data_IF_877747121745
#
_entry.id   IF_877747121745
#
_cell.length_a   1.000
_cell.length_b   1.000
_cell.length_c   1.000
_cell.angle_alpha   90.00
_cell.angle_beta   90.00
_cell.angle_gamma   90.00
#
_symmetry.space_group_name_H-M   'P 1'
#
loop_
_entity.id
_entity.type
_entity.pdbx_description
1 polymer ?
#
# COMPACT_ATOMS: atom_id res chain seq x y z
N UNK A 1 41.87 19.12 56.09
CA UNK A 1 40.53 19.80 56.96
C UNK A 1 40.20 20.93 56.10
N UNK A 2 38.98 20.89 55.94
CA UNK A 2 37.79 22.66 55.60
C UNK A 2 38.20 23.08 54.08
N UNK A 3 36.82 22.53 53.86
CA UNK A 3 35.99 23.12 52.50
C UNK A 3 35.04 23.89 52.51
N UNK A 4 34.96 24.87 50.76
CA UNK A 4 33.68 25.42 50.68
C UNK A 4 34.12 27.25 50.76
N UNK A 5 34.06 28.12 49.52
CA UNK A 5 32.58 27.90 49.01
C UNK A 5 32.77 29.06 47.86
N UNK A 6 31.81 28.74 46.40
CA UNK A 6 32.05 29.60 45.39
C UNK A 6 32.02 30.96 45.36
N UNK A 7 32.96 31.93 44.28
CA UNK A 7 31.62 32.81 43.76
C UNK A 7 32.05 32.84 42.07
N UNK A 8 30.64 33.01 41.40
CA UNK A 8 30.22 33.70 40.28
C UNK A 8 31.13 34.71 39.73
N UNK A 9 31.16 34.53 38.07
CA UNK A 9 31.66 35.40 36.95
C UNK A 9 30.85 34.85 35.69
N UNK A 10 29.86 35.13 35.46
CA UNK A 10 29.46 35.67 34.04
C UNK A 10 30.26 35.43 32.74
N UNK A 11 30.11 34.43 31.54
CA UNK A 11 30.99 34.69 30.44
C UNK A 11 29.97 34.47 29.76
N UNK A 12 28.96 35.58 29.24
CA UNK A 12 28.30 35.54 27.37
C UNK A 12 29.66 35.89 26.74
N UNK A 13 29.87 34.87 25.73
CA UNK A 13 29.73 35.28 24.38
C UNK A 13 29.63 34.09 23.51
N UNK A 14 29.02 33.98 22.54
CA UNK A 14 28.56 33.27 20.87
C UNK A 14 29.41 31.91 21.40
N UNK A 15 28.55 30.79 20.65
CA UNK A 15 28.69 29.84 19.81
C UNK A 15 27.61 29.65 19.26
N UNK A 16 27.91 30.03 17.23
CA UNK A 16 26.95 29.93 16.71
C UNK A 16 26.42 27.98 16.54
N UNK A 17 25.55 28.17 16.33
CA UNK A 17 24.98 26.35 17.03
C UNK A 17 24.30 26.61 15.47
N UNK A 18 24.99 26.10 14.60
CA UNK A 18 24.17 25.36 13.03
C UNK A 18 23.69 24.00 12.83
N UNK A 19 25.13 23.18 14.15
CA UNK A 19 25.15 21.49 13.80
C UNK A 19 25.37 21.47 15.48
N UNK A 20 23.69 21.28 15.61
CA UNK A 20 23.52 19.96 16.77
C UNK A 20 22.73 18.84 16.40
N UNK A 21 23.41 17.85 16.41
CA UNK A 21 23.61 16.28 16.05
C UNK A 21 22.48 16.07 17.44
N UNK A 22 21.56 16.33 17.13
CA UNK A 22 20.38 15.76 17.96
C UNK A 22 20.88 13.97 17.57
N UNK A 23 21.20 12.97 18.50
CA UNK A 23 21.02 11.63 19.07
C UNK A 23 19.96 11.04 18.69
N UNK A 24 19.32 11.10 17.29
CA UNK A 24 17.22 10.77 17.43
C UNK A 24 17.58 8.78 17.44
N UNK A 25 16.55 9.27 19.04
CA UNK A 25 16.38 7.34 19.10
C UNK A 25 15.35 6.80 18.00
N UNK A 26 15.76 6.48 17.40
CA UNK A 26 15.75 5.06 16.29
C UNK A 26 14.06 4.76 16.34
N UNK A 27 14.03 4.36 18.10
CA UNK A 27 12.39 3.51 18.30
C UNK A 27 11.61 4.10 18.39
N UNK A 28 11.63 5.70 17.97
CA UNK A 28 10.13 6.37 18.37
C UNK A 28 9.40 6.83 16.74
N UNK A 29 10.08 6.57 15.54
CA UNK A 29 9.41 6.56 14.20
C UNK A 29 8.35 5.83 13.94
N UNK A 30 8.77 4.45 14.45
CA UNK A 30 7.72 3.21 13.83
C UNK A 30 5.87 3.43 14.77
N UNK A 31 6.15 3.82 15.99
CA UNK A 31 4.75 4.85 16.70
C UNK A 31 3.83 5.00 16.25
N UNK A 32 4.05 6.10 14.92
CA UNK A 32 3.07 7.06 14.34
C UNK A 32 2.68 6.66 12.62
N UNK A 33 2.78 5.74 12.74
CA UNK A 33 2.03 5.26 11.02
C UNK A 33 1.37 4.07 11.49
N UNK A 34 1.03 3.70 12.53
CA UNK A 34 -0.38 2.98 13.00
C UNK A 34 -1.05 3.74 14.03
N UNK A 35 -2.06 4.71 13.42
CA UNK A 35 -2.85 4.93 14.41
C UNK A 35 -3.33 4.21 15.63
N UNK A 36 -3.33 4.59 16.55
CA UNK A 36 -3.56 4.32 18.06
C UNK A 36 -4.92 4.94 17.97
N UNK A 37 -5.69 4.23 17.55
CA UNK A 37 -7.08 4.55 18.03
C UNK A 37 -6.97 3.72 19.84
N UNK A 38 -6.47 5.00 20.48
CA UNK A 38 -7.13 4.68 22.42
C UNK A 38 -8.67 4.41 22.27
N UNK A 39 -9.43 2.91 22.11
CA UNK A 39 -10.63 2.94 22.61
C UNK A 39 -10.64 1.40 22.80
N UNK A 40 -11.11 1.28 24.20
CA UNK A 40 -11.36 -0.02 24.20
C UNK A 40 -12.85 -0.50 24.02
N UNK A 41 -12.67 -1.04 22.54
CA UNK A 41 -13.55 -1.84 22.19
C UNK A 41 -12.98 -2.90 21.29
N UNK A 42 -13.13 -4.30 21.90
CA UNK A 42 -13.88 -5.64 21.22
C UNK A 42 -13.01 -5.14 19.22
N UNK A 43 -12.13 -4.45 19.14
CA UNK A 43 -12.76 -4.50 17.57
C UNK A 43 -12.50 -5.19 16.81
N UNK A 44 -13.21 -6.37 16.34
CA UNK A 44 -13.25 -7.38 15.44
C UNK A 44 -13.26 -6.64 14.14
N UNK A 45 -11.98 -6.36 13.42
CA UNK A 45 -11.76 -6.05 12.11
C UNK A 45 -12.43 -6.86 11.08
N UNK A 46 -13.56 -6.10 10.51
CA UNK A 46 -14.11 -6.48 9.81
C UNK A 46 -13.90 -7.94 9.13
N UNK A 47 -14.62 -8.52 8.73
CA UNK A 47 -14.32 -9.12 6.98
C UNK A 47 -13.25 -8.73 6.14
N UNK A 48 -12.42 -9.43 5.52
CA UNK A 48 -11.01 -9.01 5.04
C UNK A 48 -11.27 -9.81 3.29
N UNK A 49 -11.43 -9.49 2.31
CA UNK A 49 -11.85 -10.01 1.15
C UNK A 49 -10.11 -9.97 0.30
N UNK A 50 -10.05 -10.97 -0.05
CA UNK A 50 -8.98 -11.33 -0.62
C UNK A 50 -8.97 -10.90 -1.81
N UNK A 51 -7.55 -10.51 -2.74
CA UNK A 51 -8.11 -9.68 -3.97
C UNK A 51 -6.97 -10.26 -5.12
N UNK A 52 -7.18 -10.81 -6.05
CA UNK A 52 -5.50 -10.98 -7.27
C UNK A 52 -5.04 -9.72 -7.19
N UNK A 53 -3.53 -9.62 -6.99
CA UNK A 53 -2.65 -8.54 -6.95
C UNK A 53 -2.48 -7.32 -8.10
N UNK A 54 -2.77 -8.48 -9.31
CA UNK A 54 -2.42 -8.07 -10.86
C UNK A 54 -3.73 -7.72 -11.70
N UNK A 55 -4.90 -8.24 -11.16
CA UNK A 55 -6.08 -7.88 -12.22
C UNK A 55 -7.31 -7.12 -11.29
N UNK A 56 -6.90 -7.60 -10.26
CA UNK A 56 -7.67 -6.84 -8.73
C UNK A 56 -9.04 -7.87 -9.09
N UNK A 57 -9.30 -9.15 -9.68
CA UNK A 57 -10.24 -9.77 -9.13
C UNK A 57 -10.40 -10.34 -8.40
N UNK A 58 -11.29 -10.79 -7.22
CA UNK A 58 -11.91 -11.45 -5.64
C UNK A 58 -11.41 -12.56 -5.76
N UNK A 59 -10.69 -13.27 -5.11
CA UNK A 59 -10.06 -14.67 -4.93
C UNK A 59 -10.54 -15.41 -3.59
N UNK A 60 -10.60 -14.49 -2.54
CA UNK A 60 -11.64 -15.62 -1.50
C UNK A 60 -12.04 -14.46 -0.26
N UNK A 61 -12.67 -14.53 0.78
CA UNK A 61 -12.55 -14.04 1.78
C UNK A 61 -12.00 -14.32 3.49
N UNK A 62 -11.43 -14.04 4.57
CA UNK A 62 -11.76 -14.09 5.58
C UNK A 62 -12.47 -15.30 6.57
N UNK A 63 -13.95 -14.94 5.93
CA UNK A 63 -14.75 -16.23 6.65
C UNK A 63 -14.20 -17.62 6.12
N UNK A 64 -13.45 -17.64 5.49
CA UNK A 64 -13.11 -19.08 4.76
C UNK A 64 -11.81 -19.47 5.74
N UNK A 65 -11.27 -18.93 6.50
CA UNK A 65 -9.52 -18.94 6.89
C UNK A 65 -9.40 -20.24 7.42
N UNK A 66 -8.58 -20.94 7.46
CA UNK A 66 -7.83 -21.97 8.18
C UNK A 66 -6.46 -21.84 8.84
N UNK A 67 -5.69 -21.11 8.12
CA UNK A 67 -4.34 -20.49 8.98
C UNK A 67 -3.61 -19.69 7.94
N UNK A 68 -2.38 -19.36 8.82
CA UNK A 68 -0.99 -18.90 7.99
C UNK A 68 0.01 -20.04 8.18
N UNK A 69 0.92 -19.42 7.06
CA UNK A 69 2.75 -20.25 7.46
C UNK A 69 3.30 -19.19 6.45
N UNK A 70 3.83 -18.68 8.03
CA UNK A 70 5.03 -17.21 8.10
C UNK A 70 6.39 -17.89 7.00
N UNK A 71 7.07 -18.91 7.20
CA UNK A 71 8.04 -19.44 6.94
C UNK A 71 8.05 -19.20 5.22
N UNK A 72 6.59 -19.62 4.35
CA UNK A 72 6.23 -19.87 2.96
C UNK A 72 5.72 -18.22 2.66
N UNK A 73 5.22 -17.27 3.74
CA UNK A 73 4.69 -16.32 3.14
C UNK A 73 3.30 -16.59 2.19
N UNK A 74 2.58 -17.63 3.07
CA UNK A 74 1.25 -18.04 2.38
C UNK A 74 -0.04 -17.88 3.52
N UNK A 75 -1.04 -17.79 3.27
CA UNK A 75 -2.12 -17.76 3.87
C UNK A 75 -2.98 -19.03 3.32
N UNK A 76 -3.42 -19.53 4.26
CA UNK A 76 -4.43 -20.97 3.87
C UNK A 76 -5.90 -20.65 3.87
N UNK A 77 -6.62 -21.31 3.27
CA UNK A 77 -8.72 -20.84 3.04
C UNK A 77 -8.96 -21.94 2.55
N UNK A 78 -9.89 -22.52 3.73
CA UNK A 78 -10.76 -23.44 2.81
C UNK A 78 -11.88 -24.13 2.03
N UNK A 79 -11.70 -22.59 1.55
CA UNK A 79 -12.45 -22.32 0.20
C UNK A 79 -12.13 -21.14 -0.60
N UNK A 80 -12.39 -21.09 -2.07
CA UNK A 80 -12.13 -19.70 -2.74
C UNK A 80 -13.14 -19.20 -3.59
N UNK A 81 -13.00 -18.42 -4.28
CA UNK A 81 -14.36 -17.67 -5.50
C UNK A 81 -13.88 -19.16 -6.94
N UNK A 82 -14.77 -18.90 -7.10
CA UNK A 82 -14.66 -19.55 -8.99
C UNK A 82 -13.83 -18.80 -9.75
N UNK A 83 -12.81 -17.54 -9.50
CA UNK A 83 -12.37 -16.79 -10.12
C UNK A 83 -11.29 -17.40 -9.90
N UNK A 84 -10.62 -18.40 -9.11
CA UNK A 84 -9.22 -19.71 -8.74
C UNK A 84 -9.70 -21.09 -8.85
N UNK A 85 -9.04 -21.01 -10.29
CA UNK A 85 -8.85 -22.71 -10.89
C UNK A 85 -7.55 -23.35 -10.60
N UNK A 86 -7.62 -24.74 -10.24
CA UNK A 86 -6.69 -25.81 -9.47
C UNK A 86 -6.34 -25.89 -10.99
N UNK A 87 -4.95 -25.83 -11.20
CA UNK A 87 -4.54 -26.19 -12.58
C UNK A 87 -4.07 -27.86 -12.67
N UNK A 88 -3.51 -28.16 -13.89
CA UNK A 88 -3.92 -29.56 -14.29
C UNK A 88 -2.36 -30.30 -13.89
N UNK A 89 -1.24 -29.44 -13.62
CA UNK A 89 0.05 -30.27 -13.62
C UNK A 89 0.37 -30.20 -12.44
N UNK A 90 0.90 -31.31 -11.85
CA UNK A 90 1.42 -31.72 -10.54
C UNK A 90 3.20 -31.22 -10.55
N UNK A 91 3.85 -30.17 -9.82
CA UNK A 91 4.62 -30.25 -9.82
C UNK A 91 5.70 -30.61 -7.89
N UNK A 92 6.87 -30.82 -8.15
CA UNK A 92 7.67 -31.62 -7.10
C UNK A 92 7.58 -30.51 -6.04
N UNK A 93 7.28 -30.28 -4.66
CA UNK A 93 7.62 -29.05 -3.86
C UNK A 93 8.25 -28.95 -2.36
N UNK A 94 9.43 -28.94 -2.32
CA UNK A 94 9.94 -29.15 -1.01
C UNK A 94 10.09 -28.12 -0.04
N UNK A 95 9.70 -28.88 0.92
CA UNK A 95 8.71 -28.06 2.07
C UNK A 95 10.30 -28.19 3.38
N UNK A 96 11.25 -27.42 3.60
CA UNK A 96 12.27 -27.45 4.31
C UNK A 96 13.36 -28.31 3.75
N UNK A 97 14.52 -28.35 4.11
CA UNK A 97 15.20 -29.58 3.84
C UNK A 97 14.70 -30.99 3.88
N UNK A 98 13.71 -31.35 3.96
CA UNK A 98 13.03 -32.82 5.04
C UNK A 98 12.32 -33.18 4.12
N UNK A 99 11.02 -32.44 3.91
CA UNK A 99 9.81 -32.91 3.64
C UNK A 99 9.55 -32.58 1.89
N UNK A 100 9.23 -33.77 0.91
CA UNK A 100 8.94 -33.58 -0.73
C UNK A 100 7.49 -33.88 -0.50
N UNK A 101 6.69 -33.03 -1.26
CA UNK A 101 5.43 -33.03 -1.55
C UNK A 101 4.54 -32.63 -3.26
N UNK A 102 4.19 -33.28 -3.54
CA UNK A 102 3.57 -33.09 -4.52
C UNK A 102 2.16 -31.63 -4.33
N UNK A 103 2.29 -30.91 -5.52
CA UNK A 103 1.76 -29.35 -5.21
C UNK A 103 0.96 -28.76 -6.77
N UNK A 104 0.24 -28.40 -6.66
CA UNK A 104 -0.61 -28.02 -8.13
C UNK A 104 -0.75 -26.54 -7.56
N UNK A 105 -0.32 -25.90 -9.16
CA UNK A 105 -0.47 -24.17 -8.40
C UNK A 105 -2.32 -23.79 -8.70
N UNK A 106 -2.76 -22.56 -8.11
CA UNK A 106 -3.87 -21.81 -8.35
C UNK A 106 -3.38 -20.57 -8.94
N UNK A 107 -4.47 -20.87 -10.06
CA UNK A 107 -4.68 -19.68 -11.12
C UNK A 107 -5.53 -18.81 -10.97
N UNK A 108 -5.49 -17.89 -11.39
CA UNK A 108 -6.33 -16.25 -11.68
C UNK A 108 -7.15 -16.74 -12.65
N UNK A 109 -8.42 -16.65 -12.85
CA UNK A 109 -9.10 -16.86 -13.74
C UNK A 109 -9.21 -15.49 -14.80
N UNK A 110 -9.39 -14.35 -14.04
CA UNK A 110 -8.88 -13.32 -14.71
C UNK A 110 -7.71 -13.00 -15.69
N UNK A 111 -6.54 -13.11 -15.07
CA UNK A 111 -5.26 -12.92 -15.37
C UNK A 111 -4.60 -14.02 -15.82
N UNK A 112 -4.82 -15.02 -15.44
CA UNK A 112 -3.82 -16.30 -15.65
C UNK A 112 -2.59 -16.54 -14.51
N UNK A 113 -2.19 -15.32 -14.14
CA UNK A 113 -1.47 -15.25 -12.95
C UNK A 113 -1.70 -16.67 -11.82
N UNK A 114 -0.02 -17.36 -11.29
CA UNK A 114 0.09 -18.24 -10.23
C UNK A 114 -0.34 -17.20 -9.13
N UNK A 115 -1.38 -17.74 -8.66
CA UNK A 115 -1.60 -16.76 -7.33
C UNK A 115 -1.03 -17.59 -5.78
N UNK A 116 -1.01 -19.25 -5.95
CA UNK A 116 -0.88 -19.89 -5.07
C UNK A 116 -0.52 -21.30 -4.85
N UNK A 117 -0.70 -22.75 -4.61
CA UNK A 117 -1.12 -23.97 -4.80
C UNK A 117 -1.71 -24.30 -3.34
N UNK A 118 -1.89 -25.99 -3.93
CA UNK A 118 -3.00 -26.86 -3.16
C UNK A 118 -1.63 -28.04 -3.16
N UNK A 119 -1.63 -28.49 -1.84
CA UNK A 119 -1.05 -29.76 -1.72
C UNK A 119 -1.85 -31.13 -2.31
N UNK A 120 -1.58 -31.62 -3.30
CA UNK A 120 -1.94 -32.94 -3.82
C UNK A 120 -1.45 -34.03 -3.26
N UNK A 121 -0.66 -34.44 -2.60
CA UNK A 121 0.55 -35.07 -1.96
C UNK A 121 1.51 -34.81 -0.48
N UNK A 122 0.74 -35.39 0.46
CA UNK A 122 2.15 -34.47 1.85
C UNK A 122 2.22 -35.92 2.60
N UNK A 123 3.56 -35.60 2.52
CA UNK A 123 3.92 -36.88 4.35
C UNK A 123 3.06 -36.65 5.41
N UNK A 124 3.12 -38.07 6.45
CA UNK A 124 2.30 -37.42 7.38
C UNK A 124 2.34 -36.33 8.31
N UNK A 125 3.05 -35.66 8.83
CA UNK A 125 3.41 -34.53 9.71
C UNK A 125 2.50 -33.50 8.77
N UNK A 126 2.36 -33.35 7.58
CA UNK A 126 2.00 -32.06 6.54
C UNK A 126 0.77 -32.26 6.14
N UNK A 127 -0.21 -33.59 6.42
CA UNK A 127 -1.29 -33.72 5.96
C UNK A 127 -2.54 -33.02 6.78
N UNK A 128 -1.98 -32.09 7.60
CA UNK A 128 -3.44 -31.08 8.22
C UNK A 128 -3.38 -29.95 7.22
N UNK A 129 -2.38 -29.58 6.29
CA UNK A 129 -2.20 -28.52 5.18
C UNK A 129 -3.36 -29.23 4.08
N UNK A 130 -3.25 -30.57 3.54
CA UNK A 130 -3.85 -31.25 2.45
C UNK A 130 -5.21 -30.52 2.18
N UNK A 131 -5.94 -30.03 1.05
CA UNK A 131 -7.28 -30.00 1.23
C UNK A 131 -7.02 -28.27 1.13
N UNK A 132 -6.43 -27.58 1.46
CA UNK A 132 -6.60 -26.25 1.55
C UNK A 132 -6.05 -25.48 0.50
N UNK A 133 -6.70 -24.00 0.56
CA UNK A 133 -5.92 -23.00 -0.53
C UNK A 133 -4.73 -22.45 -0.18
N UNK A 134 -3.54 -22.65 -0.70
CA UNK A 134 -2.76 -22.12 0.36
C UNK A 134 -1.70 -20.77 -1.11
N UNK A 135 -2.71 -19.68 -0.16
CA UNK A 135 -2.50 -18.42 -1.83
C UNK A 135 -1.44 -17.86 -1.05
N UNK A 136 -0.14 -17.15 -2.02
CA UNK A 136 1.12 -16.36 -1.34
C UNK A 136 0.22 -15.24 -1.47
N UNK A 137 0.85 -14.29 -0.22
CA UNK A 137 0.54 -12.97 0.36
C UNK A 137 1.36 -12.32 -0.79
N UNK A 138 2.51 -12.17 -1.66
CA UNK A 138 3.27 -11.13 -2.25
C UNK A 138 1.88 -11.13 -3.60
N UNK A 139 1.45 -12.58 -4.05
CA UNK A 139 0.66 -12.29 -5.23
C UNK A 139 -1.37 -12.07 -5.16
N UNK A 140 -1.51 -12.08 -3.92
CA UNK A 140 -2.65 -11.13 -3.62
C UNK A 140 -2.70 -9.49 -2.73
N UNK A 141 -3.61 -8.96 -2.91
CA UNK A 141 -4.06 -7.83 -1.64
C UNK A 141 -5.23 -8.00 -0.82
N UNK A 142 -4.98 -7.30 0.03
CA UNK A 142 -6.23 -7.77 1.22
C UNK A 142 -7.34 -6.07 1.34
N UNK A 143 -8.36 -6.32 1.19
CA UNK A 143 -9.49 -5.37 1.91
C UNK A 143 -10.51 -5.44 2.95
N UNK A 144 -10.38 -5.00 3.89
CA UNK A 144 -11.05 -4.79 5.35
C UNK A 144 -12.45 -4.00 4.96
N UNK A 145 -13.44 -4.99 4.87
CA UNK A 145 -14.80 -4.24 4.70
C UNK A 145 -15.60 -3.51 5.62
N UNK A 146 -15.55 -2.36 5.08
CA UNK A 146 -16.02 -0.97 6.07
C UNK A 146 -14.89 -0.40 5.95
N UNK A 147 -13.18 -0.35 5.62
CA UNK A 147 -12.32 0.30 6.10
C UNK A 147 -12.27 1.72 5.08
N UNK A 148 -13.32 2.19 4.07
CA UNK A 148 -13.28 3.02 3.20
C UNK A 148 -13.02 4.37 3.15
N UNK A 149 -13.28 4.62 5.34
CA UNK A 149 -12.77 5.98 5.91
C UNK A 149 -11.33 6.38 5.80
N UNK A 150 -10.58 4.61 6.11
CA UNK A 150 -9.47 5.32 6.59
C UNK A 150 -8.20 5.20 5.71
N UNK A 151 -7.36 6.21 5.87
CA UNK A 151 -6.87 6.82 4.86
C UNK A 151 -5.36 6.71 5.26
N UNK A 152 -4.23 6.57 4.52
CA UNK A 152 -2.96 5.95 4.33
C UNK A 152 -2.27 7.68 4.97
N UNK A 153 -1.92 7.61 6.41
CA UNK A 153 -1.52 8.56 7.04
C UNK A 153 -0.22 10.00 6.11
N UNK A 154 0.07 9.16 4.88
CA UNK A 154 0.83 9.16 3.53
C UNK A 154 0.74 10.68 2.90
N UNK A 155 -0.91 10.90 2.57
CA UNK A 155 -1.08 12.58 2.26
C UNK A 155 -0.93 13.56 3.07
N UNK A 156 -0.53 14.87 2.67
CA UNK A 156 0.05 15.67 3.54
C UNK A 156 -1.72 15.94 3.54
N UNK A 157 -1.70 16.98 4.65
CA UNK A 157 -2.97 17.29 5.36
C UNK A 157 -3.55 18.47 4.18
N UNK A 158 -4.69 17.78 3.36
CA UNK A 158 -5.16 18.70 1.97
C UNK A 158 -5.25 18.19 0.91
N UNK A 159 -4.73 16.49 0.78
CA UNK A 159 -4.57 15.93 -0.73
C UNK A 159 -5.73 15.31 -0.79
N UNK A 160 -7.01 15.15 -0.66
CA UNK A 160 -8.25 14.30 -1.03
C UNK A 160 -7.84 13.40 -2.31
N UNK A 161 -7.48 12.42 -2.78
CA UNK A 161 -7.38 11.69 -4.10
C UNK A 161 -8.68 12.01 -4.82
N UNK A 162 -8.87 12.14 -5.82
CA UNK A 162 -9.43 12.35 -6.81
C UNK A 162 -9.93 10.53 -7.23
N UNK A 163 -11.74 10.72 -6.37
CA UNK A 163 -12.58 9.21 -6.40
C UNK A 163 -13.32 9.70 -7.62
N UNK A 164 -13.55 8.07 -7.98
CA UNK A 164 -14.94 8.12 -9.20
C UNK A 164 -15.86 9.21 -9.29
N UNK A 165 -16.58 9.59 -7.72
CA UNK A 165 -17.63 10.28 -7.88
C UNK A 165 -17.13 12.14 -8.45
N UNK A 166 -15.98 12.32 -8.22
CA UNK A 166 -15.23 13.41 -8.27
C UNK A 166 -15.08 13.28 -9.91
N UNK A 167 -14.84 12.51 -10.96
CA UNK A 167 -14.42 12.50 -12.20
C UNK A 167 -14.79 13.61 -13.07
N UNK A 168 -16.65 13.55 -12.89
CA UNK A 168 -16.88 14.47 -13.81
C UNK A 168 -16.72 15.98 -13.84
N UNK A 169 -16.95 16.12 -12.21
CA UNK A 169 -16.17 17.80 -11.67
C UNK A 169 -14.78 18.15 -12.30
N UNK A 170 -13.95 17.16 -12.54
CA UNK A 170 -12.66 17.15 -12.90
C UNK A 170 -12.59 17.66 -14.28
N UNK A 171 -13.32 17.08 -14.98
CA UNK A 171 -13.67 17.26 -16.38
C UNK A 171 -13.87 18.25 -16.39
N UNK A 172 -15.10 18.39 -16.19
CA UNK A 172 -15.07 20.08 -16.56
C UNK A 172 -14.57 21.13 -16.20
N UNK A 173 -14.08 21.46 -14.82
CA UNK A 173 -13.18 22.20 -14.83
C UNK A 173 -11.62 22.17 -15.59
N UNK A 174 -11.30 21.26 -15.83
CA UNK A 174 -9.84 21.02 -17.00
C UNK A 174 -10.79 21.62 -18.43
N UNK A 175 -11.84 21.03 -18.54
CA UNK A 175 -12.42 21.75 -19.97
C UNK A 175 -12.71 22.97 -19.98
N UNK A 176 -13.22 23.94 -18.53
CA UNK A 176 -13.00 24.98 -18.42
C UNK A 176 -11.91 26.21 -18.57
N UNK A 177 -11.00 25.19 -18.08
CA UNK A 177 -9.19 25.76 -17.99
C UNK A 177 -8.78 25.73 -18.89
N UNK A 178 -9.19 24.59 -19.84
CA UNK A 178 -8.52 24.22 -21.39
C UNK A 178 -9.24 25.79 -22.28
N UNK A 179 -10.61 25.66 -22.34
CA UNK A 179 -11.08 27.39 -23.04
C UNK A 179 -10.19 28.62 -22.69
N UNK A 180 -10.56 28.82 -21.52
CA UNK A 180 -9.84 29.84 -20.63
C UNK A 180 -8.21 30.19 -21.31
N UNK A 181 -7.22 29.15 -21.24
CA UNK A 181 -6.32 28.97 -21.61
C UNK A 181 -5.86 29.36 -23.23
N UNK A 182 -7.15 28.79 -24.07
CA UNK A 182 -6.93 28.80 -25.22
C UNK A 182 -7.23 30.28 -25.41
N UNK A 183 -8.32 31.12 -25.19
CA UNK A 183 -8.79 32.20 -25.38
C UNK A 183 -7.81 33.52 -25.03
N UNK A 184 -6.67 32.96 -23.78
CA UNK A 184 -5.44 33.76 -23.47
C UNK A 184 -4.27 33.84 -24.66
N UNK A 185 -4.12 32.29 -25.07
CA UNK A 185 -3.35 32.28 -26.63
C UNK A 185 -3.65 32.93 -27.78
N UNK A 186 -4.98 33.04 -28.15
CA UNK A 186 -5.25 33.81 -28.93
C UNK A 186 -5.10 35.16 -29.22
N UNK A 187 -5.45 35.66 -27.67
CA UNK A 187 -4.95 37.30 -27.57
C UNK A 187 -3.83 37.23 -27.44
N UNK A 188 -2.87 36.52 -27.12
CA UNK A 188 -1.59 37.21 -26.90
C UNK A 188 -0.76 36.82 -28.83
N UNK A 189 -1.49 35.79 -29.42
CA UNK A 189 -1.12 36.06 -31.22
C UNK A 189 -1.48 37.40 -31.57
N UNK A 190 -2.81 37.86 -30.94
CA UNK A 190 -3.23 39.41 -31.47
C UNK A 190 -2.28 40.50 -31.46
N UNK A 191 -1.47 40.07 -29.92
CA UNK A 191 -0.65 41.04 -29.94
C UNK A 191 0.49 41.67 -30.01
N UNK A 192 1.18 39.79 -30.61
CA UNK A 192 2.37 40.06 -30.88
C UNK A 192 2.05 40.66 -32.28
N UNK A 193 1.06 39.59 -33.13
CA UNK A 193 1.01 40.62 -34.77
C UNK A 193 0.74 42.39 -34.99
N UNK A 194 0.38 42.78 -34.10
CA UNK A 194 0.02 44.43 -33.88
C UNK A 194 1.19 44.72 -33.43
N UNK A 195 2.17 44.21 -32.31
CA UNK A 195 3.46 44.95 -32.00
C UNK A 195 4.35 44.49 -33.36
N UNK A 196 4.12 43.27 -34.33
CA UNK A 196 5.07 43.12 -35.45
C UNK A 196 4.99 44.58 -36.53
N UNK A 197 3.86 45.11 -36.69
CA UNK A 197 3.51 45.37 -37.65
C UNK A 197 3.83 47.34 -37.25
N UNK A 198 3.34 47.25 -35.56
CA UNK A 198 4.28 48.86 -35.39
C UNK A 198 5.81 48.88 -36.13
N UNK A 199 6.93 47.89 -35.69
CA UNK A 199 8.13 47.56 -36.19
C UNK A 199 8.39 48.12 -37.44
N UNK A 200 7.90 47.87 -38.49
CA UNK A 200 7.56 47.74 -40.00
C UNK A 200 6.88 49.20 -40.38
N UNK A 201 6.80 50.48 -39.76
CA UNK A 201 6.47 51.59 -40.09
C UNK A 201 7.85 52.54 -39.82
N UNK A 202 8.04 53.06 -41.04
CA UNK A 202 9.04 53.87 -40.78
C UNK A 202 9.67 55.38 -40.60
#
# INVERSE_FOLDING_TARGET
>A
MATRKKSSKERQDSLNATFAVSSVDSTSVGEKLFGQTDGDGDGDDGPVVFICGKCKLPVGDSLSWDGSEDEQNQIRLKRVTDNVYVGKENRMYEVGKRSLCLIVDLLCQGCHSVLGMVYASTPKNMDHKRFTFCLNVADIDSYVLGSASQSLAAGGAGEQPVTLEYRSQVEEQLSQMKMLVMSMALKLEEIEIGRREGYERP
#
